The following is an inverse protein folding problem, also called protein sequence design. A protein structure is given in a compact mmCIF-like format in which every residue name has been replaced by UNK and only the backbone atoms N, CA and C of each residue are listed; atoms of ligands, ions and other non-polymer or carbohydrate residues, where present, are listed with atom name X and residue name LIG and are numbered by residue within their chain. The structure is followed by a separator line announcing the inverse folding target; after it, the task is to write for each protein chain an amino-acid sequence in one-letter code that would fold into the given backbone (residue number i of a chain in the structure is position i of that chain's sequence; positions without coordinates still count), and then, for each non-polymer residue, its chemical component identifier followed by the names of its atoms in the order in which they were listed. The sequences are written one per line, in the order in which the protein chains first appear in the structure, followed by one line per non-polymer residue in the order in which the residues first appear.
data_IF_483586382708
#
_entry.id   IF_483586382708
#
_cell.length_a   1.000
_cell.length_b   1.000
_cell.length_c   1.000
_cell.angle_alpha   90.00
_cell.angle_beta   90.00
_cell.angle_gamma   90.00
#
_symmetry.space_group_name_H-M   'P 1'
#
loop_
_entity.id
_entity.type
_entity.pdbx_description
1 polymer ?
#
# COMPACT_ATOMS: atom_id res chain seq x y z
N UNK A 1 -18.34 30.86 -7.40
CA UNK A 1 -17.70 29.10 -6.75
C UNK A 1 -15.94 29.71 -7.54
N UNK A 2 -15.42 29.81 -6.91
CA UNK A 2 -14.04 30.10 -7.56
C UNK A 2 -13.92 28.16 -8.72
N UNK A 3 -12.89 28.27 -9.55
CA UNK A 3 -13.13 27.06 -10.29
C UNK A 3 -12.35 25.94 -8.90
N UNK A 4 -11.41 26.25 -8.74
CA UNK A 4 -10.72 25.41 -7.71
C UNK A 4 -11.68 24.60 -6.60
N UNK A 5 -12.79 25.29 -5.90
CA UNK A 5 -13.11 24.98 -4.71
C UNK A 5 -14.30 24.07 -5.71
N UNK A 6 -14.82 24.10 -6.79
CA UNK A 6 -15.71 23.53 -7.92
C UNK A 6 -15.29 22.21 -8.14
N UNK A 7 -14.25 22.42 -8.58
CA UNK A 7 -13.28 21.21 -8.66
C UNK A 7 -13.09 20.29 -7.38
N UNK A 8 -12.50 20.87 -6.59
CA UNK A 8 -12.59 19.85 -5.01
C UNK A 8 -13.73 19.46 -4.79
N UNK A 9 -14.72 20.33 -4.79
CA UNK A 9 -16.14 19.38 -4.82
C UNK A 9 -16.59 18.24 -5.21
N UNK A 10 -16.32 18.86 -6.98
CA UNK A 10 -16.14 17.37 -7.86
C UNK A 10 -15.77 15.96 -7.66
N UNK A 11 -14.36 16.16 -7.42
CA UNK A 11 -13.38 15.01 -6.86
C UNK A 11 -14.22 14.23 -5.61
N UNK A 12 -14.67 15.28 -4.82
CA UNK A 12 -15.39 14.43 -3.55
C UNK A 12 -16.78 14.32 -3.77
N UNK A 13 -17.43 14.55 -5.06
CA UNK A 13 -18.44 13.66 -5.19
C UNK A 13 -18.59 11.89 -5.67
N UNK A 14 -19.20 11.06 -4.92
CA UNK A 14 -19.42 9.67 -5.13
C UNK A 14 -19.61 8.92 -6.35
N UNK A 15 -20.79 9.49 -7.36
CA UNK A 15 -20.90 9.49 -8.64
C UNK A 15 -19.28 9.24 -9.81
N UNK A 16 -18.85 10.84 -9.43
CA UNK A 16 -17.67 11.49 -10.46
C UNK A 16 -16.61 10.41 -9.83
N UNK A 17 -16.39 10.10 -8.48
CA UNK A 17 -15.35 9.11 -8.25
C UNK A 17 -15.28 7.87 -8.56
N UNK A 18 -16.75 6.94 -8.50
CA UNK A 18 -17.75 5.81 -9.22
C UNK A 18 -16.84 5.61 -10.56
N UNK A 19 -16.53 7.14 -11.72
CA UNK A 19 -16.84 7.15 -13.20
C UNK A 19 -15.00 7.21 -13.03
N UNK A 20 -14.85 8.26 -12.38
CA UNK A 20 -12.78 7.96 -12.01
C UNK A 20 -12.05 6.69 -12.55
N UNK A 21 -12.93 6.19 -11.27
CA UNK A 21 -12.28 4.77 -10.46
C UNK A 21 -12.92 3.84 -11.38
N UNK A 22 -13.82 3.80 -11.97
CA UNK A 22 -13.86 2.57 -12.84
C UNK A 22 -13.14 2.43 -14.25
N UNK A 23 -12.59 3.78 -14.83
CA UNK A 23 -11.86 4.24 -16.28
C UNK A 23 -10.52 3.90 -15.65
N UNK A 24 -10.41 4.10 -14.79
CA UNK A 24 -8.35 4.56 -14.44
C UNK A 24 -7.72 3.42 -14.05
N UNK A 25 -8.91 2.59 -13.03
CA UNK A 25 -8.30 1.19 -11.98
C UNK A 25 -7.51 0.25 -12.80
N UNK A 26 -8.60 -0.28 -13.78
CA UNK A 26 -8.43 -1.28 -14.85
C UNK A 26 -6.69 -1.02 -15.30
N UNK A 27 -6.52 0.28 -15.88
CA UNK A 27 -5.43 0.34 -16.35
C UNK A 27 -4.23 0.46 -15.66
N UNK A 28 -4.15 1.30 -14.68
CA UNK A 28 -3.51 1.25 -13.22
C UNK A 28 -3.19 -0.30 -12.68
N UNK A 29 -4.17 -1.18 -12.91
CA UNK A 29 -3.90 -2.55 -12.88
C UNK A 29 -3.39 -3.11 -13.02
N UNK A 30 -3.11 -3.37 -14.98
CA UNK A 30 -3.11 -4.11 -15.55
C UNK A 30 -1.33 -3.06 -16.28
N UNK A 31 -1.39 -2.08 -16.11
CA UNK A 31 0.16 -1.89 -16.22
C UNK A 31 0.86 -1.64 -14.95
N UNK A 32 0.84 -1.64 -14.39
CA UNK A 32 1.53 -2.37 -12.92
C UNK A 32 2.04 -3.74 -12.88
N UNK A 33 0.64 -4.67 -13.07
CA UNK A 33 1.52 -6.21 -13.50
C UNK A 33 2.36 -6.55 -14.85
N UNK A 34 2.04 -5.43 -15.56
CA UNK A 34 3.15 -5.53 -16.78
C UNK A 34 4.38 -5.08 -16.56
N UNK A 35 4.61 -3.88 -15.74
CA UNK A 35 5.55 -3.63 -15.26
C UNK A 35 6.18 -4.10 -14.04
N UNK A 36 5.56 -5.01 -13.94
CA UNK A 36 6.01 -5.98 -11.93
C UNK A 36 6.82 -6.99 -13.07
N UNK A 37 5.82 -7.57 -14.01
CA UNK A 37 6.78 -8.59 -15.00
C UNK A 37 7.55 -8.26 -15.65
N UNK A 38 7.92 -7.45 -15.86
CA UNK A 38 9.22 -7.04 -16.66
C UNK A 38 10.22 -6.66 -15.74
N UNK A 39 10.34 -6.43 -14.49
CA UNK A 39 11.08 -6.05 -13.66
C UNK A 39 11.25 -7.60 -13.38
N UNK A 40 10.31 -8.48 -12.95
CA UNK A 40 10.67 -9.46 -12.62
C UNK A 40 11.84 -10.78 -13.82
N UNK A 41 11.43 -10.22 -14.99
CA UNK A 41 12.17 -11.04 -15.98
C UNK A 41 13.91 -10.63 -15.68
N UNK A 42 13.74 -9.53 -15.78
CA UNK A 42 14.90 -8.58 -15.55
C UNK A 42 16.04 -9.44 -14.45
N UNK A 43 14.95 -9.21 -13.19
CA UNK A 43 15.42 -9.60 -11.52
C UNK A 43 16.01 -11.07 -11.94
N UNK A 44 15.31 -11.81 -13.05
CA UNK A 44 15.59 -13.27 -12.76
C UNK A 44 16.36 -13.85 -13.73
N UNK A 45 16.30 -13.04 -14.99
CA UNK A 45 17.34 -13.88 -15.96
C UNK A 45 18.02 -13.18 -16.70
N UNK A 46 18.12 -11.73 -16.16
CA UNK A 46 19.39 -10.82 -16.63
C UNK A 46 20.29 -10.36 -15.53
N UNK A 47 19.78 -10.13 -14.50
CA UNK A 47 21.43 -10.27 -13.18
C UNK A 47 21.71 -11.26 -12.66
N UNK A 48 23.03 -11.63 -13.15
CA UNK A 48 23.70 -12.23 -12.01
C UNK A 48 23.74 -11.98 -10.95
N UNK A 49 24.21 -13.37 -10.65
CA UNK A 49 24.01 -13.90 -9.18
C UNK A 49 24.82 -13.07 -8.19
N UNK A 50 25.11 -12.60 -7.23
CA UNK A 50 25.16 -11.76 -6.42
C UNK A 50 26.92 -12.55 -5.62
N UNK A 51 27.81 -11.75 -5.43
CA UNK A 51 28.90 -12.93 -4.94
C UNK A 51 28.93 -13.60 -3.99
N UNK A 52 28.45 -12.88 -2.79
CA UNK A 52 28.08 -12.85 -1.65
C UNK A 52 26.87 -13.87 -1.24
N UNK A 53 25.57 -13.58 -1.61
CA UNK A 53 24.42 -13.89 -1.58
C UNK A 53 23.81 -15.24 -2.43
N UNK A 54 24.52 -15.53 -3.91
CA UNK A 54 24.11 -16.53 -4.15
C UNK A 54 22.55 -15.81 -5.16
N UNK A 55 22.13 -16.72 -5.61
CA UNK A 55 20.57 -16.65 -6.33
C UNK A 55 19.59 -15.86 -5.19
N UNK A 56 19.88 -16.06 -3.44
CA UNK A 56 19.51 -15.97 -2.71
C UNK A 56 18.70 -14.07 -2.85
N UNK A 57 19.94 -13.59 -3.06
CA UNK A 57 19.64 -12.61 -2.86
C UNK A 57 18.59 -11.30 -4.06
N UNK A 58 17.85 -12.42 -5.06
CA UNK A 58 16.28 -12.43 -5.60
C UNK A 58 15.22 -12.07 -5.17
N UNK A 59 15.46 -12.42 -3.75
CA UNK A 59 14.42 -11.93 -3.37
C UNK A 59 13.93 -10.20 -2.70
N UNK A 60 15.34 -10.00 -2.92
CA UNK A 60 15.28 -8.27 -2.83
C UNK A 60 13.86 -7.53 -3.66
N UNK A 61 14.00 -8.37 -4.91
CA UNK A 61 12.78 -7.62 -5.87
C UNK A 61 11.68 -7.58 -5.62
N UNK A 62 11.16 -8.57 -4.80
CA UNK A 62 9.89 -8.85 -3.82
C UNK A 62 9.64 -7.98 -2.93
N UNK A 63 10.97 -8.08 -2.08
CA UNK A 63 10.93 -7.73 -0.44
C UNK A 63 10.81 -6.00 -0.59
N UNK A 64 11.82 -5.91 -1.26
CA UNK A 64 12.26 -4.18 -1.10
C UNK A 64 11.10 -3.29 -1.53
N UNK A 65 10.40 -3.53 -2.56
CA UNK A 65 8.97 -2.71 -3.04
C UNK A 65 7.86 -2.72 -1.84
N UNK A 66 7.75 -4.13 -1.59
CA UNK A 66 6.31 -4.58 -0.29
C UNK A 66 6.54 -3.84 1.04
N UNK A 67 8.25 -3.58 1.28
CA UNK A 67 8.35 -3.07 2.69
C UNK A 67 8.07 -1.40 2.47
N UNK A 68 8.76 -1.08 1.47
CA UNK A 68 8.36 0.31 1.30
C UNK A 68 6.81 0.92 0.84
N UNK A 69 6.06 -0.26 0.48
CA UNK A 69 4.78 -0.48 0.61
C UNK A 69 4.02 -0.24 1.63
N UNK A 70 4.19 -1.17 2.42
CA UNK A 70 4.00 -1.29 3.70
C UNK A 70 3.88 -0.09 4.57
N UNK A 71 4.81 0.71 4.73
CA UNK A 71 5.26 1.54 5.43
C UNK A 71 4.25 2.85 4.43
N UNK A 72 4.21 3.13 2.99
CA UNK A 72 4.14 4.28 2.55
C UNK A 72 1.87 3.89 2.41
N UNK A 73 1.72 2.84 2.01
CA UNK A 73 0.30 2.92 2.58
C UNK A 73 -0.27 3.02 4.10
N UNK A 74 0.42 2.52 4.98
CA UNK A 74 -0.03 3.08 5.88
C UNK A 74 -0.10 4.56 6.63
N UNK A 75 1.14 5.21 5.64
CA UNK A 75 1.04 6.65 6.14
C UNK A 75 -0.06 7.05 5.60
N UNK A 76 -0.11 6.84 4.25
CA UNK A 76 -1.26 7.50 3.36
C UNK A 76 -2.82 6.85 4.14
N UNK A 77 -2.96 6.07 4.50
CA UNK A 77 -4.03 5.14 5.21
C UNK A 77 -4.56 6.34 6.57
N UNK A 78 -3.24 6.49 7.00
CA UNK A 78 -3.01 7.43 8.60
C UNK A 78 -4.13 9.15 7.75
N UNK A 79 -3.32 9.52 6.39
CA UNK A 79 -3.49 10.72 5.72
C UNK A 79 -5.28 11.06 5.32
N UNK A 80 -5.26 10.18 5.14
CA UNK A 80 -6.51 10.20 4.39
C UNK A 80 -7.91 9.70 5.29
N UNK A 81 -7.40 9.26 6.36
CA UNK A 81 -7.89 8.86 8.24
C UNK A 81 -7.78 10.67 8.90
N UNK A 82 -6.66 11.48 8.49
CA UNK A 82 -6.91 12.94 9.06
C UNK A 82 -8.01 13.89 8.00
N UNK A 83 -7.67 13.33 6.76
CA UNK A 83 -8.15 14.33 6.11
C UNK A 83 -10.13 14.17 6.41
N UNK A 84 -10.33 12.83 6.56
CA UNK A 84 -11.40 12.38 6.87
C UNK A 84 -12.06 13.24 8.54
N UNK A 85 -11.34 12.72 9.25
CA UNK A 85 -11.92 13.34 10.64
C UNK A 85 -11.94 14.95 11.29
N UNK A 86 -10.90 15.83 10.06
CA UNK A 86 -10.78 16.85 10.11
C UNK A 86 -11.88 17.74 9.13
N UNK A 87 -12.01 17.34 7.76
CA UNK A 87 -12.89 17.89 7.07
C UNK A 87 -14.40 17.15 6.54
N UNK A 88 -14.39 15.77 7.31
CA UNK A 88 -15.81 15.19 7.26
C UNK A 88 -15.84 14.38 6.29
N UNK A 89 -14.71 14.85 5.08
CA UNK A 89 -15.16 14.04 3.96
C UNK A 89 -14.99 12.34 3.72
N UNK A 90 -16.59 12.25 3.29
CA UNK A 90 -16.45 10.18 3.05
C UNK A 90 -15.83 9.53 2.31
N UNK A 91 -15.33 10.39 1.03
CA UNK A 91 -14.35 9.49 0.39
C UNK A 91 -13.12 9.21 0.94
N UNK A 92 -12.61 10.44 1.54
CA UNK A 92 -11.47 10.02 2.66
C UNK A 92 -11.28 8.67 3.68
N UNK A 93 -12.48 8.67 4.10
CA UNK A 93 -13.39 7.99 5.09
C UNK A 93 -12.81 6.36 4.20
N UNK A 94 -13.31 6.26 2.94
CA UNK A 94 -13.74 4.95 2.06
C UNK A 94 -12.22 4.54 1.53
N UNK A 95 -11.18 5.92 1.37
CA UNK A 95 -9.80 5.55 0.67
C UNK A 95 -8.74 5.22 1.73
N UNK A 96 -9.23 5.48 3.23
CA UNK A 96 -8.26 5.59 4.34
C UNK A 96 -8.58 3.64 4.66
N UNK A 97 -10.06 3.09 5.08
CA UNK A 97 -10.52 1.89 5.08
C UNK A 97 -9.83 0.48 4.17
N UNK A 98 -10.00 1.55 2.49
CA UNK A 98 -8.85 0.85 1.26
C UNK A 98 -8.07 0.11 1.76
N UNK A 99 -6.92 1.09 2.16
CA UNK A 99 -5.67 1.06 2.10
C UNK A 99 -5.37 0.20 2.92
N UNK A 100 -6.33 -0.64 4.21
CA UNK A 100 -5.92 -1.14 5.30
C UNK A 100 -5.68 -2.52 4.94
N UNK A 101 -6.75 -3.18 4.24
CA UNK A 101 -6.24 -4.84 4.05
C UNK A 101 -4.56 -4.88 2.59
N UNK A 102 -4.64 -4.15 1.71
CA UNK A 102 -4.08 -3.91 0.97
C UNK A 102 -2.85 -3.87 1.46
N UNK A 103 -2.29 -2.47 2.72
CA UNK A 103 -1.21 -2.39 3.10
C UNK A 103 -0.81 -3.45 4.10
N UNK A 104 -1.89 -4.59 4.95
CA UNK A 104 -1.75 -5.46 5.57
C UNK A 104 -1.04 -6.65 4.73
N UNK A 105 -1.27 -6.58 3.07
CA UNK A 105 -0.89 -7.79 2.49
C UNK A 105 0.59 -7.73 2.05
N UNK A 106 1.23 -5.85 1.98
CA UNK A 106 2.79 -6.18 1.66
C UNK A 106 3.06 -6.05 2.85
N UNK A 107 2.69 -5.91 4.19
CA UNK A 107 3.23 -5.79 5.21
C UNK A 107 4.10 -7.79 5.68
N UNK A 108 2.60 -8.83 5.22
CA UNK A 108 2.71 -9.56 5.24
C UNK A 108 3.60 -10.40 4.21
N UNK A 109 3.84 -10.07 3.07
CA UNK A 109 4.62 -10.74 2.19
C UNK A 109 5.89 -9.70 2.59
N UNK A 110 6.15 -8.83 3.49
CA UNK A 110 7.44 -8.60 3.36
C UNK A 110 7.73 -9.22 4.57
N UNK A 111 7.31 -9.74 5.88
CA UNK A 111 7.67 -10.53 6.67
C UNK A 111 8.22 -11.97 5.95
N UNK A 112 7.19 -12.43 5.19
CA UNK A 112 7.40 -13.70 4.54
C UNK A 112 8.42 -13.85 3.50
N UNK A 113 9.14 -12.52 2.96
CA UNK A 113 10.41 -13.01 2.18
C UNK A 113 11.18 -12.73 2.64
N UNK A 114 11.22 -12.10 4.17
CA UNK A 114 12.21 -11.38 5.07
C UNK A 114 12.30 -12.53 5.84
N UNK A 115 11.78 -13.15 6.26
CA UNK A 115 11.67 -14.74 6.80
C UNK A 115 12.88 -15.79 5.89
N UNK A 116 12.46 -15.97 4.52
CA UNK A 116 12.67 -16.56 3.76
C UNK A 116 14.05 -16.35 3.47
N UNK A 117 14.47 -14.91 3.31
CA UNK A 117 15.68 -14.34 2.97
C UNK A 117 16.88 -14.69 4.38
N UNK A 118 15.89 -14.26 5.49
CA UNK A 118 16.86 -14.44 6.32
C UNK A 118 17.54 -15.93 6.93
N UNK A 119 16.74 -16.92 6.25
CA UNK A 119 17.16 -18.38 6.60
C UNK A 119 18.55 -18.53 6.11
N UNK A 120 18.96 -17.90 4.82
CA UNK A 120 20.53 -18.32 3.77
C UNK A 120 21.54 -17.02 5.23
N UNK A 121 20.95 -15.75 5.19
CA UNK A 121 22.30 -14.88 5.53
C UNK A 121 22.02 -14.63 6.85
N UNK A 122 21.46 -15.38 7.63
CA UNK A 122 21.45 -14.98 9.25
C UNK A 122 21.35 -16.69 10.15
N UNK A 123 21.07 -17.62 8.76
CA UNK A 123 21.14 -18.92 9.69
C UNK A 123 19.68 -19.38 10.70
N UNK A 124 18.53 -18.13 10.38
CA UNK A 124 17.27 -18.20 11.09
C UNK A 124 16.08 -17.36 10.06
N UNK A 125 15.36 -18.57 10.69
CA UNK A 125 13.85 -17.80 9.45
C UNK A 125 13.28 -16.32 10.32
N UNK A 126 13.46 -16.14 12.20
CA UNK A 126 13.17 -15.54 12.38
C UNK A 126 14.34 -14.69 13.48
N UNK A 127 14.52 -13.62 13.88
CA UNK A 127 15.39 -13.04 14.81
C UNK A 127 14.05 -11.85 15.57
N UNK A 128 14.30 -11.81 17.24
CA UNK A 128 13.42 -10.45 17.64
C UNK A 128 14.29 -9.35 17.37
N UNK A 129 14.63 -9.35 15.91
CA UNK A 129 15.30 -7.81 15.49
C UNK A 129 15.08 -6.58 15.30
N UNK A 130 14.53 -5.41 15.89
CA UNK A 130 14.27 -4.41 16.28
C UNK A 130 13.47 -4.17 14.93
N UNK A 131 13.91 -4.55 13.78
CA UNK A 131 13.42 -4.42 12.48
C UNK A 131 12.11 -5.29 12.11
N UNK A 132 12.72 -6.48 12.34
CA UNK A 132 11.58 -7.73 12.09
C UNK A 132 10.28 -7.26 12.75
N UNK A 133 10.62 -7.08 14.09
CA UNK A 133 9.42 -6.76 15.64
C UNK A 133 8.57 -5.72 15.15
N UNK A 134 9.26 -4.79 15.03
CA UNK A 134 8.61 -3.53 14.25
C UNK A 134 7.72 -3.46 13.50
N UNK A 135 7.95 -4.08 12.13
CA UNK A 135 7.09 -4.89 10.92
C UNK A 135 6.04 -5.40 11.27
N UNK A 136 6.65 -6.57 12.34
CA UNK A 136 5.48 -7.21 12.36
C UNK A 136 4.12 -6.62 13.55
N UNK A 137 4.83 -5.87 14.00
CA UNK A 137 4.01 -4.40 14.98
C UNK A 137 3.05 -4.02 13.79
N UNK A 138 3.53 -3.57 12.82
CA UNK A 138 2.90 -2.83 11.78
C UNK A 138 1.82 -3.56 11.12
N UNK A 139 1.93 -4.96 11.51
CA UNK A 139 1.04 -6.20 10.82
C UNK A 139 -0.26 -5.83 11.53
N UNK A 140 0.19 -5.95 13.13
CA UNK A 140 -0.97 -6.12 13.94
C UNK A 140 -1.53 -4.71 14.07
N UNK A 141 -1.16 -3.20 13.85
CA UNK A 141 -1.99 -2.16 13.74
C UNK A 141 -2.79 -2.18 12.17
N UNK A 142 -2.58 -2.63 11.00
CA UNK A 142 -3.02 -3.02 9.87
C UNK A 142 -4.47 -3.73 10.60
N UNK A 143 -4.10 -5.14 10.99
CA UNK A 143 -5.04 -6.30 11.68
C UNK A 143 -6.23 -5.72 12.64
N UNK A 144 -5.79 -4.61 13.76
CA UNK A 144 -6.50 -3.67 14.43
C UNK A 144 -7.24 -2.52 13.46
N UNK A 145 -7.21 -2.03 12.65
CA UNK A 145 -7.90 -1.27 11.55
C UNK A 145 -9.12 -1.68 11.20
N UNK A 146 -8.43 -2.88 10.68
CA UNK A 146 -9.08 -3.97 10.14
C UNK A 146 -10.59 -4.57 10.93
N UNK A 147 -10.06 -5.23 11.83
CA UNK A 147 -10.72 -5.31 13.18
C UNK A 147 -11.92 -4.60 13.75
N UNK A 148 -11.33 -3.16 14.17
CA UNK A 148 -12.11 -2.26 14.34
C UNK A 148 -13.25 -1.70 13.39
N UNK A 149 -12.26 -1.70 12.45
CA UNK A 149 -13.53 -1.21 11.55
C UNK A 149 -14.99 -2.33 11.06
N UNK A 150 -14.48 -3.02 11.26
CA UNK A 150 -15.54 -4.55 11.05
C UNK A 150 -16.04 -4.89 12.35
N UNK A 151 -15.99 -3.95 13.51
CA UNK A 151 -16.51 -4.71 15.23
C UNK A 151 -17.93 -3.54 15.13
N UNK A 152 -17.64 -2.68 14.47
CA UNK A 152 -18.52 -1.67 14.76
C UNK A 152 -19.49 -1.29 13.45
N UNK A 153 -21.10 -1.07 13.64
CA UNK A 153 -21.80 -1.29 12.68
C UNK A 153 -22.21 -0.35 11.99
N UNK A 154 -22.16 0.86 12.98
CA UNK A 154 -22.01 2.30 12.10
C UNK A 154 -21.29 2.52 11.16
N UNK A 155 -21.07 2.85 10.13
CA UNK A 155 -19.47 2.77 9.32
C UNK A 155 -19.31 4.18 9.42
N UNK A 156 -19.90 5.02 10.22
CA UNK A 156 -18.84 6.54 10.46
C UNK A 156 -18.40 6.43 11.54
N UNK A 157 -18.90 5.92 12.73
CA UNK A 157 -18.56 4.95 13.86
C UNK A 157 -17.17 4.64 13.61
N UNK A 158 -17.30 3.29 13.28
CA UNK A 158 -16.18 2.63 12.64
C UNK A 158 -14.77 3.10 11.90
N UNK A 159 -15.02 4.02 10.94
CA UNK A 159 -13.97 5.02 10.04
C UNK A 159 -13.33 5.61 11.09
N UNK A 160 -14.45 6.41 12.03
CA UNK A 160 -13.85 7.26 13.32
C UNK A 160 -12.70 6.53 14.43
N UNK A 161 -13.02 5.89 14.87
CA UNK A 161 -12.58 4.67 15.53
C UNK A 161 -11.33 4.22 14.72
N UNK A 162 -11.45 3.29 13.89
CA UNK A 162 -10.30 2.79 13.03
C UNK A 162 -9.21 3.86 12.16
N UNK A 163 -9.97 5.08 11.69
CA UNK A 163 -8.87 6.28 11.69
C UNK A 163 -8.13 6.86 12.98
N UNK A 164 -8.55 6.91 13.71
CA UNK A 164 -7.48 7.15 15.21
C UNK A 164 -6.73 6.34 15.38
N UNK A 165 -6.82 5.09 15.39
CA UNK A 165 -5.99 4.10 15.52
C UNK A 165 -4.80 3.95 14.40
N UNK A 166 -5.26 4.51 13.53
CA UNK A 166 -4.27 4.45 12.68
C UNK A 166 -3.12 6.03 12.57
N UNK A 167 -3.86 6.98 12.78
CA UNK A 167 -3.40 8.20 12.91
C UNK A 167 -2.44 8.15 14.37
N UNK A 168 -2.93 7.55 14.98
CA UNK A 168 -1.59 7.48 16.55
C UNK A 168 -0.64 6.50 15.85
N UNK A 169 -0.81 4.99 15.36
CA UNK A 169 0.06 3.72 14.71
C UNK A 169 1.25 4.49 13.79
N UNK A 170 1.03 5.98 13.68
CA UNK A 170 1.49 6.59 12.25
C UNK A 170 3.23 6.95 12.94
N UNK A 171 3.15 6.82 14.40
CA UNK A 171 4.76 7.10 15.17
C UNK A 171 4.93 5.45 14.62
N UNK A 172 4.80 4.97 14.70
CA UNK A 172 5.86 3.35 14.28
C UNK A 172 6.61 3.63 13.35
N UNK A 173 6.19 4.17 12.24
CA UNK A 173 6.82 4.64 11.07
C UNK A 173 8.28 4.85 10.90
N UNK A 174 8.41 6.18 11.43
CA UNK A 174 9.93 6.69 12.04
C UNK A 174 10.84 5.33 12.60
N UNK A 175 10.05 4.80 13.60
CA UNK A 175 10.64 3.86 14.27
C UNK A 175 10.95 2.89 13.18
N UNK A 176 10.13 2.25 12.29
CA UNK A 176 10.61 0.91 11.40
C UNK A 176 11.79 1.71 10.70
N UNK A 177 11.64 2.97 10.15
CA UNK A 177 12.35 3.32 9.41
C UNK A 177 14.22 3.50 9.98
N UNK A 178 14.27 4.13 11.30
CA UNK A 178 15.67 4.41 11.74
C UNK A 178 16.13 3.24 12.80
N UNK A 179 15.59 2.41 12.93
CA UNK A 179 15.35 0.79 13.64
C UNK A 179 16.64 0.86 13.94
N UNK A 180 17.15 0.57 12.32
CA UNK A 180 19.12 -0.12 11.93
C UNK A 180 19.86 0.85 12.14
N UNK A 181 19.69 2.12 12.60
CA UNK A 181 20.37 3.12 12.66
C UNK A 181 20.64 3.42 14.36
N UNK A 182 19.18 3.12 15.31
CA UNK A 182 19.01 3.26 16.20
C UNK A 182 19.41 1.87 17.52
N UNK A 183 19.51 1.14 17.00
CA UNK A 183 19.31 -0.37 17.68
C UNK A 183 20.50 -1.28 16.58
N UNK A 184 21.02 -2.05 17.03
CA UNK A 184 21.97 -3.26 16.70
C UNK A 184 20.75 -3.85 15.62
N UNK A 185 20.73 -4.12 14.64
CA UNK A 185 20.30 -5.10 14.08
C UNK A 185 20.56 -6.03 12.77
N UNK A 186 20.06 -6.83 12.70
CA UNK A 186 21.07 -8.16 11.78
C UNK A 186 20.21 -7.38 10.09
N UNK A 187 19.68 -6.31 9.93
CA UNK A 187 19.40 -6.07 9.05
C UNK A 187 19.79 -5.08 8.16
N UNK A 188 20.01 -5.15 6.63
CA UNK A 188 21.46 -3.89 6.14
C UNK A 188 20.78 -2.35 6.32
N UNK A 189 22.02 -1.70 6.17
CA UNK A 189 21.70 -0.35 6.11
C UNK A 189 21.09 -0.28 4.91
N UNK A 190 20.77 0.87 4.53
CA UNK A 190 20.11 1.27 3.29
C UNK A 190 20.97 1.63 2.54
N UNK A 191 20.77 0.40 1.42
CA UNK A 191 21.41 0.65 0.05
C UNK A 191 21.18 1.86 -1.20
N UNK A 192 19.95 2.00 -1.06
CA UNK A 192 19.20 3.17 -1.81
C UNK A 192 19.61 4.51 -0.99
N UNK A 193 19.50 5.39 -1.16
CA UNK A 193 19.57 6.82 -1.18
C UNK A 193 18.95 7.74 -1.87
N UNK A 194 17.76 8.38 -1.55
CA UNK A 194 17.02 9.59 -1.94
C UNK A 194 18.04 10.56 -2.51
N UNK A 195 19.23 10.94 -1.62
CA UNK A 195 20.21 11.83 -2.00
C UNK A 195 21.66 11.07 -1.69
N UNK A 196 22.31 11.00 -3.36
CA UNK A 196 23.82 10.04 -3.20
C UNK A 196 23.74 8.96 -4.07
N UNK A 197 25.02 8.85 -3.96
CA UNK A 197 25.02 7.06 -4.75
C UNK A 197 24.15 5.99 -3.86
N UNK A 198 23.74 5.13 -5.00
CA UNK A 198 23.54 3.75 -4.09
C UNK A 198 24.53 2.64 -4.17
N UNK A 199 25.08 2.25 -3.16
CA UNK A 199 25.98 1.31 -3.07
C UNK A 199 25.21 -0.24 -3.69
N UNK A 200 24.19 -0.02 -4.44
CA UNK A 200 23.69 -1.13 -5.34
C UNK A 200 24.30 -1.05 -6.69
N UNK A 201 24.68 -2.78 -6.97
CA UNK A 201 24.98 -2.60 -8.26
C UNK A 201 24.58 -2.01 -9.18
N UNK A 202 25.09 -1.76 -10.39
CA UNK A 202 24.67 -1.09 -11.70
C UNK A 202 23.32 -1.84 -12.12
N UNK A 203 23.71 -3.30 -11.81
CA UNK A 203 23.04 -3.95 -13.06
C UNK A 203 21.28 -4.43 -12.05
N UNK A 204 21.76 -4.60 -10.90
CA UNK A 204 20.55 -4.69 -9.97
C UNK A 204 19.52 -3.31 -9.80
N UNK A 205 20.15 -2.43 -10.13
CA UNK A 205 18.93 -1.12 -9.82
C UNK A 205 17.94 -0.93 -10.93
N UNK A 206 17.97 -1.07 -12.27
CA UNK A 206 17.10 -1.39 -12.74
C UNK A 206 15.51 -2.12 -12.30
N UNK A 207 15.83 -3.34 -12.87
CA UNK A 207 14.59 -3.99 -12.19
C UNK A 207 13.99 -4.21 -11.10
N UNK A 208 15.18 -3.55 -10.03
CA UNK A 208 14.47 -3.01 -8.57
C UNK A 208 13.07 -1.95 -8.98
N UNK A 209 14.34 -0.64 -10.16
CA UNK A 209 13.24 0.38 -9.70
C UNK A 209 11.91 -0.10 -11.07
N UNK A 210 12.11 -0.75 -11.72
CA UNK A 210 10.57 -1.33 -12.29
C UNK A 210 9.88 -2.41 -11.47
N UNK A 211 10.20 -2.70 -10.53
CA UNK A 211 9.23 -3.52 -9.15
C UNK A 211 8.79 -2.74 -8.48
N UNK A 212 9.10 -1.32 -8.12
CA UNK A 212 9.09 -0.01 -7.27
C UNK A 212 7.89 0.42 -8.37
N UNK A 213 8.24 1.18 -9.42
CA UNK A 213 6.74 1.91 -10.01
C UNK A 213 5.61 0.73 -10.35
N UNK A 214 5.77 -0.55 -10.77
CA UNK A 214 4.86 -1.98 -10.69
C UNK A 214 4.16 -1.43 -9.57
N UNK A 215 4.84 -2.01 -8.68
CA UNK A 215 3.93 -2.36 -7.49
C UNK A 215 3.06 -0.48 -7.15
N UNK A 216 3.80 -0.05 -7.32
CA UNK A 216 2.78 1.65 -6.66
C UNK A 216 1.95 1.50 -7.86
N UNK A 217 1.78 1.70 -9.08
CA UNK A 217 0.58 1.00 -10.27
C UNK A 217 -0.39 0.33 -10.01
N UNK A 218 0.07 -0.78 -9.35
CA UNK A 218 -0.78 -2.34 -8.92
C UNK A 218 -1.60 -1.49 -7.66
N UNK A 219 -0.58 -1.02 -6.43
CA UNK A 219 -1.38 -0.37 -5.80
C UNK A 219 -2.91 0.51 -5.87
N UNK A 220 -2.30 1.49 -7.02
CA UNK A 220 -3.31 2.73 -7.48
C UNK A 220 -4.36 1.71 -7.82
N UNK A 221 -4.07 0.60 -9.19
CA UNK A 221 -5.32 -0.06 -9.50
C UNK A 221 -6.08 -0.57 -7.89
N UNK A 222 -5.45 -1.36 -7.14
CA UNK A 222 -6.16 -1.91 -6.29
C UNK A 222 -6.75 -1.07 -5.26
N UNK A 223 -6.67 -0.10 -4.93
CA UNK A 223 -7.04 1.01 -3.87
C UNK A 223 -8.20 1.66 -5.04
N UNK A 224 -8.30 1.83 -5.85
CA UNK A 224 -9.32 2.11 -6.65
C UNK A 224 -10.39 1.53 -6.98
N UNK A 225 -10.26 0.52 -7.35
CA UNK A 225 -11.06 -0.74 -7.52
C UNK A 225 -12.19 -0.85 -5.83
N UNK A 226 -10.87 -1.18 -4.99
CA UNK A 226 -11.94 -1.73 -3.79
C UNK A 226 -12.19 -0.22 -3.08
N UNK A 227 -11.74 1.13 -3.00
CA UNK A 227 -12.88 2.29 -2.26
C UNK A 227 -13.96 2.49 -3.34
N UNK A 228 -13.80 1.79 -5.13
CA UNK A 228 -15.32 2.59 -5.90
C UNK A 228 -16.10 0.77 -5.23
N UNK A 229 -15.72 -0.31 -4.73
CA UNK A 229 -16.38 -1.31 -4.47
C UNK A 229 -17.43 -0.96 -3.12
N UNK A 230 -16.76 -0.26 -1.92
CA UNK A 230 -17.26 0.62 -1.16
C UNK A 230 -17.81 1.37 -0.74
N UNK A 231 -17.55 2.75 -2.64
CA UNK A 231 -18.26 3.54 -2.53
C UNK A 231 -19.78 3.13 -3.11
N UNK A 232 -20.00 2.40 -4.21
CA UNK A 232 -21.11 1.65 -4.57
C UNK A 232 -21.86 0.92 -3.18
N UNK A 233 -21.35 0.42 -2.27
CA UNK A 233 -21.90 -0.55 -0.84
C UNK A 233 -22.57 0.58 -0.61
N UNK A 234 -22.09 1.71 0.62
CA UNK A 234 -22.16 2.99 0.81
C UNK A 234 -23.40 3.53 0.14
N UNK A 235 -23.57 3.33 -0.98
CA UNK A 235 -24.28 4.41 -1.70
C UNK A 235 -25.86 3.54 -2.38
N UNK A 236 -25.13 1.91 -2.25
CA UNK A 236 -26.99 1.48 -2.68
C UNK A 236 -28.20 1.57 -3.00
N UNK A 237 -28.52 2.94 -1.83
CA UNK A 237 -29.63 3.16 -2.06
C UNK A 237 -30.26 4.17 -2.08
N UNK A 238 -29.05 4.53 -3.50
CA UNK A 238 -29.30 6.20 -4.44
C UNK A 238 -29.75 5.84 -5.58
N UNK A 239 -30.34 6.99 -6.07
CA UNK A 239 -30.74 6.59 -7.63
C UNK A 239 -29.43 6.45 -8.84
N UNK A 240 -28.63 6.98 -8.46
CA UNK A 240 -27.21 6.87 -9.50
C UNK A 240 -26.79 5.65 -9.73
N UNK A 241 -26.89 4.82 -8.03
CA UNK A 241 -26.39 3.46 -8.16
C UNK A 241 -27.51 2.58 -9.10
N UNK A 242 -28.78 2.76 -8.73
CA UNK A 242 -29.86 1.79 -9.14
C UNK A 242 -29.68 1.84 -10.76
N UNK A 243 -29.53 3.12 -11.60
CA UNK A 243 -29.32 3.60 -12.76
C UNK A 243 -28.06 2.71 -13.16
N UNK A 244 -26.78 2.94 -12.62
CA UNK A 244 -25.73 1.69 -13.01
C UNK A 244 -26.10 0.54 -13.35
N UNK A 245 -26.75 -0.57 -12.56
CA UNK A 245 -27.77 -1.06 -12.24
C UNK A 245 -28.51 -1.89 -13.28
N UNK A 246 -29.34 -0.72 -13.94
CA UNK A 246 -30.43 -0.54 -15.00
C UNK A 246 -29.88 -1.41 -16.23
N UNK A 247 -30.31 -2.13 -17.33
CA UNK A 247 -30.44 -2.89 -18.34
C UNK A 247 -30.28 -1.46 -19.05
N UNK A 248 -28.90 -1.78 -20.50
CA UNK A 248 -28.80 -0.55 -21.14
C UNK A 248 -29.89 -0.19 -22.00
N UNK A 249 -30.42 -0.45 -22.22
CA UNK A 249 -31.90 0.35 -22.80
C UNK A 249 -32.46 1.14 -21.87
N UNK A 250 -32.49 0.68 -20.51
CA UNK A 250 -33.35 1.70 -19.58
C UNK A 250 -32.57 3.08 -19.16
N UNK A 251 -31.32 3.21 -19.16
CA UNK A 251 -30.59 3.98 -19.14
C UNK A 251 -30.76 5.76 -19.61
N UNK A 252 -31.27 6.60 -19.02
CA UNK A 252 -31.46 7.63 -19.19
C UNK A 252 -30.11 8.54 -19.21
#
# INVERSE_FOLDING_TARGET
MNPIVRWFHKLGSPPYFDRFAARWAPWAYLSGLLTIAWGLYGALFLVPADYQQGDSFRILYIHVPSAWMSLAVFGLMAFYAALALVWRIKLCEILAMACAPIGAGFTLITLATGAIWGKPMWGTWWDWDPRLTTELILLFLYLGVIGLYNAIDDRRAAARAAGWLAIVGVVLLPVIRYSVVWWNSLHQAQTIRLLGESTMAPSMLPPLLWMVVGTHLWFIGALLMRARADNLRRESGKAWVAELAAPAGKRR
#
